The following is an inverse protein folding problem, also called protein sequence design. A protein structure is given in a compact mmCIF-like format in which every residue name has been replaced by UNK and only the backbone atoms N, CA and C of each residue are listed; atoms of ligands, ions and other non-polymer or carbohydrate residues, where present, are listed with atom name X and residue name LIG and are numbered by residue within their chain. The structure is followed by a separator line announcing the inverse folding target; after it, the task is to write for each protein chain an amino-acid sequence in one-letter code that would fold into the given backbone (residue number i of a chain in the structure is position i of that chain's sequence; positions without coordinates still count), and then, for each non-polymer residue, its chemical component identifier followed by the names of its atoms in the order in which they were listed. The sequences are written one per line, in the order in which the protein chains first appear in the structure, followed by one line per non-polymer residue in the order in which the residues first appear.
data_IF_370563303744
#
_entry.id   IF_370563303744
#
_cell.length_a   1.000
_cell.length_b   1.000
_cell.length_c   1.000
_cell.angle_alpha   90.00
_cell.angle_beta   90.00
_cell.angle_gamma   90.00
#
_symmetry.space_group_name_H-M   'P 1'
#
loop_
_entity.id
_entity.type
_entity.pdbx_description
1 polymer ?
#
# COMPACT_ATOMS: atom_id res chain seq x y z
N UNK A 1 -13.46 -2.38 -0.52
CA UNK A 1 -13.04 -1.34 -1.29
C UNK A 1 -12.57 -2.04 -2.59
N UNK A 2 -13.69 -3.03 -3.00
CA UNK A 2 -13.40 -3.49 -4.57
C UNK A 2 -13.91 -2.71 -5.77
N UNK A 3 -13.88 -1.75 -5.67
CA UNK A 3 -14.85 -0.61 -6.64
C UNK A 3 -13.57 -0.06 -7.48
N UNK A 4 -12.43 0.24 -6.73
CA UNK A 4 -11.60 0.96 -7.16
C UNK A 4 -10.23 0.53 -7.65
N UNK A 5 -9.99 -0.89 -7.75
CA UNK A 5 -9.01 -1.51 -8.58
C UNK A 5 -9.24 -2.04 -9.96
N UNK A 6 -9.04 -1.77 -11.12
CA UNK A 6 -8.72 -1.92 -12.87
C UNK A 6 -9.86 -0.53 -13.30
N UNK A 7 -9.51 0.32 -12.37
CA UNK A 7 -10.48 1.93 -13.18
C UNK A 7 -9.13 2.71 -13.16
N UNK A 8 -9.47 3.36 -14.25
CA UNK A 8 -8.20 4.75 -14.08
C UNK A 8 -8.23 5.73 -13.09
N UNK A 9 -6.85 5.60 -13.18
CA UNK A 9 -6.60 6.11 -11.56
C UNK A 9 -7.15 7.72 -11.34
N UNK A 10 -7.42 8.45 -12.75
CA UNK A 10 -7.20 10.09 -12.68
C UNK A 10 -9.36 10.18 -12.75
N UNK A 11 -9.93 8.87 -12.47
CA UNK A 11 -11.11 8.65 -12.40
C UNK A 11 -11.69 9.76 -10.60
N UNK A 12 -12.68 10.39 -11.07
CA UNK A 12 -12.82 11.66 -9.69
C UNK A 12 -13.52 10.71 -8.62
N UNK A 13 -13.72 9.60 -8.72
CA UNK A 13 -14.48 8.30 -7.93
C UNK A 13 -13.52 7.92 -6.97
N UNK A 14 -12.36 7.73 -7.28
CA UNK A 14 -10.81 7.54 -6.74
C UNK A 14 -10.36 8.28 -6.52
N UNK A 15 -10.58 9.37 -7.03
CA UNK A 15 -9.62 10.66 -6.46
C UNK A 15 -10.53 11.16 -4.90
N UNK A 16 -11.45 11.27 -4.91
CA UNK A 16 -12.56 11.92 -3.77
C UNK A 16 -12.63 10.78 -2.72
N UNK A 17 -12.10 9.53 -2.51
CA UNK A 17 -11.91 8.61 -1.54
C UNK A 17 -10.29 8.47 -1.32
N UNK A 18 -9.36 8.40 -1.57
CA UNK A 18 -8.18 8.55 -1.41
C UNK A 18 -7.06 9.90 -1.64
N UNK A 19 -7.60 10.66 -1.98
CA UNK A 19 -6.87 12.11 -2.02
C UNK A 19 -8.12 12.98 -0.78
N UNK A 20 -8.19 13.10 0.34
CA UNK A 20 -8.80 13.63 1.44
C UNK A 20 -8.45 15.63 0.87
N UNK A 21 -9.31 16.08 0.10
CA UNK A 21 -8.83 17.01 -0.22
C UNK A 21 -7.94 18.20 -0.23
N UNK A 22 -7.04 17.83 -0.98
CA UNK A 22 -5.69 18.81 -1.89
C UNK A 22 -5.81 19.26 -2.95
N UNK A 23 -5.12 20.73 -2.86
CA UNK A 23 -4.83 21.33 -3.30
C UNK A 23 -3.94 20.53 -4.80
N UNK A 24 -3.65 20.97 -5.70
CA UNK A 24 -2.78 20.51 -7.30
C UNK A 24 -1.78 19.39 -6.11
N UNK A 25 -1.80 18.06 -5.91
CA UNK A 25 -0.32 17.40 -5.47
C UNK A 25 0.51 17.18 -6.71
N UNK A 26 1.66 17.49 -6.37
CA UNK A 26 2.39 16.90 -7.14
C UNK A 26 2.84 15.49 -7.36
N UNK A 27 3.06 15.38 -8.55
CA UNK A 27 3.15 13.69 -9.17
C UNK A 27 4.34 13.15 -9.18
N UNK A 28 4.63 12.31 -8.99
CA UNK A 28 6.48 11.57 -9.80
C UNK A 28 6.13 10.53 -10.66
N UNK A 29 5.90 10.42 -12.02
CA UNK A 29 5.72 9.05 -12.16
C UNK A 29 7.28 8.23 -12.60
N UNK A 30 7.25 7.12 -12.05
CA UNK A 30 8.45 6.00 -12.09
C UNK A 30 8.02 4.94 -13.53
N UNK A 31 8.70 4.56 -14.17
CA UNK A 31 8.18 3.35 -14.96
C UNK A 31 9.49 2.32 -15.11
N UNK A 32 9.04 1.01 -14.67
CA UNK A 32 9.62 -0.62 -14.56
C UNK A 32 9.05 -1.20 -15.87
N UNK A 33 10.33 -1.82 -16.30
CA UNK A 33 9.77 -2.95 -17.23
C UNK A 33 9.26 -4.47 -16.57
N UNK A 34 8.32 -4.21 -17.35
CA UNK A 34 8.29 -4.55 -18.58
C UNK A 34 7.23 -3.47 -18.62
N UNK A 35 5.76 -3.42 -17.88
CA UNK A 35 4.95 -2.51 -18.37
C UNK A 35 4.87 -1.86 -17.26
N UNK A 36 5.08 -1.56 -15.42
CA UNK A 36 5.13 -1.04 -14.93
C UNK A 36 5.32 0.62 -14.40
N UNK A 37 3.84 1.20 -14.31
CA UNK A 37 3.93 2.44 -14.06
C UNK A 37 3.26 3.12 -12.95
N UNK A 38 4.41 3.95 -11.93
CA UNK A 38 4.00 3.67 -10.84
C UNK A 38 3.82 5.55 -10.82
N UNK A 39 2.63 6.46 -10.44
CA UNK A 39 2.27 7.24 -10.01
C UNK A 39 2.56 8.10 -8.37
N UNK A 40 3.75 8.41 -7.91
CA UNK A 40 3.52 8.84 -6.47
C UNK A 40 3.37 10.18 -6.23
N UNK A 41 2.80 10.40 -4.95
CA UNK A 41 1.95 11.99 -4.19
C UNK A 41 3.09 11.17 -2.77
N UNK A 42 4.37 11.63 -3.08
CA UNK A 42 5.01 11.73 -2.03
C UNK A 42 4.48 12.64 -0.75
N UNK A 43 4.07 13.61 -1.28
CA UNK A 43 3.50 14.59 -0.29
C UNK A 43 2.47 14.52 0.71
N UNK A 44 1.75 12.39 0.69
CA UNK A 44 0.49 12.53 1.12
C UNK A 44 1.13 10.47 1.43
N UNK A 45 2.17 10.12 0.87
CA UNK A 45 2.61 8.57 1.22
C UNK A 45 1.87 8.06 0.49
N UNK A 46 1.06 8.14 -0.42
CA UNK A 46 0.33 7.50 -1.99
C UNK A 46 1.27 7.22 -3.09
N UNK A 47 1.67 5.70 -3.30
CA UNK A 47 1.80 5.40 -4.76
C UNK A 47 0.80 4.34 -5.20
N UNK A 48 0.71 4.61 -6.42
CA UNK A 48 -0.26 3.86 -7.85
C UNK A 48 0.25 3.23 -8.51
N UNK A 49 0.30 1.84 -8.45
CA UNK A 49 1.03 1.10 -9.50
C UNK A 49 -0.27 0.60 -10.68
N UNK A 50 0.03 0.94 -11.95
CA UNK A 50 -0.39 0.85 -13.08
C UNK A 50 0.73 -0.17 -14.13
N UNK A 51 -0.54 -1.21 -14.52
CA UNK A 51 -0.08 -1.96 -14.94
C UNK A 51 -0.65 -2.14 -16.41
N UNK A 52 0.28 -2.03 -17.17
CA UNK A 52 -0.92 -2.04 -19.18
C UNK A 52 -0.79 -3.13 -19.65
N UNK A 53 -2.35 -3.17 -20.13
CA UNK A 53 -2.48 -4.73 -20.56
C UNK A 53 -1.70 -4.84 -21.94
N UNK A 54 -1.56 -6.29 -22.49
CA UNK A 54 -0.93 -6.59 -23.87
C UNK A 54 -1.12 -6.25 -24.54
N UNK A 55 -2.93 -5.92 -24.52
CA UNK A 55 -3.69 -6.20 -25.52
C UNK A 55 -4.09 -5.13 -26.29
N UNK A 56 -4.00 -3.43 -25.71
CA UNK A 56 -4.23 -2.52 -26.33
C UNK A 56 -3.43 -1.47 -25.13
N UNK A 57 -2.46 -1.58 -24.81
CA UNK A 57 -1.69 -0.36 -23.90
C UNK A 57 -2.35 0.24 -23.07
N UNK A 58 -3.52 0.35 -22.69
CA UNK A 58 -4.33 0.45 -21.71
C UNK A 58 -3.93 0.50 -20.28
N UNK A 59 -3.58 1.47 -19.38
CA UNK A 59 -3.04 1.22 -17.81
C UNK A 59 -3.94 1.12 -17.06
N UNK A 60 -4.19 -0.38 -16.11
CA UNK A 60 -5.25 -0.49 -15.32
C UNK A 60 -4.60 -0.31 -14.08
N UNK A 61 -5.34 0.45 -12.80
CA UNK A 61 -4.96 0.27 -11.68
C UNK A 61 -4.73 -0.62 -10.94
N UNK A 62 -3.46 -1.48 -10.99
CA UNK A 62 -3.58 -2.74 -9.87
C UNK A 62 -3.19 -2.73 -8.80
N UNK A 63 -2.52 -1.96 -8.20
CA UNK A 63 -2.00 -1.83 -6.79
C UNK A 63 -1.97 -0.42 -6.39
N UNK A 64 -2.76 -0.19 -4.91
CA UNK A 64 -2.68 0.97 -4.07
C UNK A 64 -1.71 0.73 -3.38
N UNK A 65 -0.51 1.58 -3.06
CA UNK A 65 0.19 1.79 -1.63
C UNK A 65 0.18 2.96 -0.74
N UNK A 66 -0.21 2.69 0.38
CA UNK A 66 -0.24 3.60 1.62
C UNK A 66 0.69 3.36 2.21
N UNK A 67 1.76 4.58 2.01
CA UNK A 67 2.61 4.83 3.09
C UNK A 67 2.54 5.13 4.68
N UNK A 68 2.51 4.30 5.73
CA UNK A 68 1.83 4.75 6.83
C UNK A 68 3.39 5.41 7.73
N UNK A 69 4.80 4.46 7.61
CA UNK A 69 5.88 4.71 8.17
C UNK A 69 6.96 4.98 7.02
N UNK A 70 7.03 6.04 6.28
CA UNK A 70 8.11 6.23 4.89
C UNK A 70 9.34 6.19 5.51
N UNK A 71 9.51 6.43 6.77
CA UNK A 71 11.27 6.70 7.43
C UNK A 71 12.14 5.64 7.08
N UNK A 72 13.45 6.01 6.61
CA UNK A 72 14.38 5.22 6.46
C UNK A 72 14.47 4.42 4.94
N UNK A 73 13.30 3.97 4.34
CA UNK A 73 13.60 2.88 2.71
C UNK A 73 13.21 3.63 1.85
N UNK A 74 11.71 4.58 1.62
CA UNK A 74 11.41 5.46 0.85
C UNK A 74 11.99 7.33 1.16
N UNK A 75 12.72 7.77 1.02
CA UNK A 75 12.98 9.32 1.46
C UNK A 75 12.19 9.96 0.48
N UNK A 76 11.86 10.88 1.05
CA UNK A 76 10.83 11.97 0.47
C UNK A 76 9.04 11.55 0.34
N UNK A 77 8.99 10.75 0.79
CA UNK A 77 7.34 10.09 1.37
C UNK A 77 7.34 10.91 2.77
N UNK A 78 5.85 11.37 2.39
CA UNK A 78 5.75 11.70 4.00
C UNK A 78 4.14 11.08 4.30
N UNK A 79 3.97 10.43 5.74
CA UNK A 79 2.50 9.63 6.23
C UNK A 79 1.58 10.96 6.67
N UNK A 80 0.48 10.28 5.93
CA UNK A 80 -0.72 11.08 6.21
C UNK A 80 -1.67 10.36 6.09
N UNK A 81 -1.44 8.88 6.21
CA UNK A 81 -2.27 7.76 6.48
C UNK A 81 -2.45 7.35 7.81
N UNK A 82 -1.57 7.97 8.80
CA UNK A 82 -1.32 7.45 10.35
C UNK A 82 -2.24 7.38 11.33
N UNK A 83 -3.58 8.70 10.55
CA UNK A 83 -4.50 8.43 11.93
C UNK A 83 -6.15 7.92 11.51
N UNK A 84 -6.16 7.92 9.88
CA UNK A 84 -7.21 7.37 8.79
C UNK A 84 -7.61 5.70 9.72
N UNK A 85 -9.02 5.16 10.06
CA UNK A 85 -9.27 4.30 9.98
C UNK A 85 -8.90 3.62 8.22
N UNK A 86 -8.12 2.48 8.88
CA UNK A 86 -7.80 1.71 7.60
C UNK A 86 -8.76 0.51 7.44
N UNK A 87 -9.40 0.37 6.02
CA UNK A 87 -9.59 -1.25 5.74
C UNK A 87 -9.29 -2.22 6.67
N UNK A 88 -10.39 -2.94 7.01
CA UNK A 88 -10.01 -4.43 7.46
C UNK A 88 -9.39 -4.20 9.26
N UNK A 89 -8.62 -2.74 8.94
CA UNK A 89 -7.70 -3.33 10.44
C UNK A 89 -8.38 -1.77 11.57
N UNK A 90 -9.15 -0.86 10.97
CA UNK A 90 -9.90 -0.30 12.19
C UNK A 90 -9.04 1.06 12.28
N UNK A 91 -9.32 1.82 13.41
CA UNK A 91 -9.12 3.15 13.96
C UNK A 91 -7.97 3.34 14.16
N UNK A 92 -6.94 1.99 15.18
CA UNK A 92 -5.82 1.85 15.07
C UNK A 92 -4.71 1.29 14.18
N UNK A 93 -4.55 1.48 13.08
CA UNK A 93 -3.82 0.79 12.15
C UNK A 93 -2.57 1.39 11.86
N UNK A 94 -2.27 2.33 12.68
CA UNK A 94 -1.32 3.24 12.42
C UNK A 94 -0.01 2.34 13.55
N UNK A 95 -0.96 2.12 15.05
CA UNK A 95 -0.53 1.58 15.64
C UNK A 95 -0.55 0.02 16.11
N UNK A 96 -1.30 -0.77 14.73
CA UNK A 96 -1.17 -2.43 14.92
C UNK A 96 0.25 -2.45 14.56
N UNK A 97 0.98 -3.66 15.09
CA UNK A 97 1.88 -4.67 15.57
C UNK A 97 1.83 -5.80 14.58
N UNK A 98 2.53 -6.43 14.08
CA UNK A 98 2.41 -7.77 13.45
C UNK A 98 1.82 -8.72 13.87
N UNK A 99 2.07 -9.10 15.42
CA UNK A 99 0.96 -9.82 16.27
C UNK A 99 -0.14 -9.53 16.89
N UNK A 100 -0.82 -7.92 16.54
CA UNK A 100 -2.23 -7.57 16.76
C UNK A 100 -2.71 -7.99 15.34
N UNK A 101 -2.15 -7.41 13.78
CA UNK A 101 -2.69 -7.57 12.65
C UNK A 101 -2.84 -9.39 12.52
N UNK A 102 -2.42 -10.48 13.26
CA UNK A 102 -2.70 -12.03 13.17
C UNK A 102 -3.69 -12.30 13.77
N UNK A 103 -3.73 -11.44 15.22
CA UNK A 103 -4.48 -11.97 16.46
C UNK A 103 -6.32 -11.42 15.51
N UNK A 104 -6.69 -10.07 14.86
CA UNK A 104 -7.32 -9.86 13.85
C UNK A 104 -8.05 -10.19 12.89
N UNK A 105 -7.27 -10.61 11.93
CA UNK A 105 -7.28 -11.09 10.61
C UNK A 105 -7.40 -12.60 10.15
N UNK A 106 -6.58 -13.50 11.48
CA UNK A 106 -5.80 -14.60 11.09
C UNK A 106 -4.40 -14.81 10.61
N UNK A 107 -4.10 -16.11 10.44
CA UNK A 107 -2.97 -16.02 10.22
C UNK A 107 -2.96 -15.96 8.09
N UNK A 108 -2.17 -14.90 7.95
CA UNK A 108 -1.91 -14.95 6.12
C UNK A 108 -1.59 -16.04 5.62
N UNK A 109 -1.89 -15.67 4.13
CA UNK A 109 -2.31 -16.87 3.26
C UNK A 109 -0.27 -17.24 2.69
N UNK A 110 0.28 -15.68 2.48
CA UNK A 110 1.36 -15.45 2.21
C UNK A 110 2.45 -14.47 3.27
N UNK A 111 3.58 -15.39 3.44
CA UNK A 111 4.24 -13.91 4.10
C UNK A 111 5.62 -14.40 3.66
N UNK A 112 6.57 -13.37 4.29
CA UNK A 112 8.27 -13.13 3.31
C UNK A 112 8.79 -11.70 4.16
N UNK A 113 9.71 -11.79 2.99
CA UNK A 113 10.68 -10.92 3.89
C UNK A 113 11.99 -11.18 4.80
N UNK A 114 12.54 -10.69 5.32
CA UNK A 114 13.95 -11.00 5.50
C UNK A 114 15.52 -10.18 5.21
N UNK A 115 16.32 -10.06 6.38
CA UNK A 115 17.32 -9.64 5.64
C UNK A 115 17.62 -8.35 4.57
N UNK A 116 16.96 -9.05 3.36
CA UNK A 116 17.37 -8.26 1.93
C UNK A 116 15.44 -7.18 2.36
N UNK A 117 14.78 -7.65 2.22
CA UNK A 117 13.55 -6.85 2.15
C UNK A 117 12.76 -7.19 3.39
N UNK A 118 11.56 -6.11 3.70
CA UNK A 118 10.55 -6.05 4.98
C UNK A 118 10.02 -7.20 5.07
N UNK A 119 9.91 -7.90 6.60
CA UNK A 119 8.64 -8.68 6.87
C UNK A 119 7.51 -8.32 5.69
N UNK A 120 6.86 -9.17 5.60
CA UNK A 120 5.45 -8.82 5.25
C UNK A 120 4.72 -10.21 5.03
N UNK A 121 3.33 -10.06 5.51
CA UNK A 121 2.13 -10.95 5.26
C UNK A 121 1.13 -10.14 3.74
N UNK A 122 0.51 -11.27 3.26
CA UNK A 122 -0.43 -11.35 2.41
C UNK A 122 -1.67 -11.49 2.19
N UNK A 123 -2.56 -11.42 3.04
CA UNK A 123 -4.19 -11.64 2.75
C UNK A 123 -4.81 -11.75 1.58
N UNK A 124 -4.94 -12.99 0.43
CA UNK A 124 -4.73 -12.55 -0.88
C UNK A 124 -6.44 -12.98 -0.62
N UNK A 125 -7.12 -13.39 0.12
CA UNK A 125 -8.95 -13.11 0.03
C UNK A 125 -9.18 -11.76 0.25
N UNK A 126 -8.34 -10.99 1.02
CA UNK A 126 -8.34 -9.31 1.13
C UNK A 126 -8.11 -8.59 -0.24
N UNK A 127 -7.88 -9.22 -0.43
CA UNK A 127 -6.51 -8.38 -1.75
C UNK A 127 -5.51 -7.46 -1.04
N UNK A 128 -4.80 -7.72 0.07
CA UNK A 128 -4.11 -7.18 0.82
C UNK A 128 -2.80 -7.68 1.47
N UNK A 129 -1.95 -6.73 1.11
CA UNK A 129 -0.37 -7.08 1.83
C UNK A 129 0.26 -5.82 2.53
N UNK A 130 0.47 -6.49 4.09
CA UNK A 130 1.01 -5.49 4.51
C UNK A 130 2.54 -5.91 5.07
N UNK A 131 3.32 -4.78 4.59
CA UNK A 131 4.68 -4.53 5.23
C UNK A 131 4.85 -4.39 6.48
N UNK A 132 5.83 -5.06 7.21
CA UNK A 132 6.41 -4.12 8.41
C UNK A 132 7.34 -3.43 8.48
N UNK A 133 7.43 -2.57 9.86
CA UNK A 133 9.00 -1.39 9.75
C UNK A 133 10.32 -2.56 10.36
N UNK A 134 10.14 -3.95 10.00
CA UNK A 134 11.34 -4.74 10.04
C UNK A 134 12.01 -5.32 9.01
N UNK A 135 13.07 -5.89 9.09
CA UNK A 135 13.84 -7.14 8.23
C UNK A 135 13.61 -8.15 8.98
N UNK A 136 13.87 -8.00 10.27
CA UNK A 136 14.18 -9.48 11.37
C UNK A 136 12.73 -9.92 11.89
N UNK A 137 12.76 -11.37 11.40
CA UNK A 137 11.47 -12.05 12.06
C UNK A 137 11.28 -12.18 12.99
N UNK A 138 12.44 -12.36 14.12
CA UNK A 138 11.84 -12.49 15.59
C UNK A 138 11.13 -11.01 15.75
N UNK A 139 11.52 -9.92 15.27
CA UNK A 139 10.96 -8.24 15.69
C UNK A 139 9.71 -8.59 14.85
N UNK A 140 9.14 -9.42 14.26
CA UNK A 140 7.86 -8.91 13.15
C UNK A 140 6.57 -8.86 14.30
N UNK A 141 6.71 -9.55 15.14
CA UNK A 141 5.76 -9.54 15.85
C UNK A 141 5.49 -8.10 16.90
N UNK A 142 6.25 -7.21 17.12
CA UNK A 142 6.23 -6.22 17.84
C UNK A 142 6.25 -4.78 16.75
N UNK A 143 6.95 -5.36 14.81
CA UNK A 143 6.79 -4.41 14.21
C UNK A 143 5.55 -3.75 14.07
N UNK A 144 5.57 -2.46 13.64
CA UNK A 144 4.38 -1.11 13.35
C UNK A 144 4.03 -2.32 12.06
N UNK A 145 3.12 -1.14 11.25
CA UNK A 145 3.01 -1.38 9.80
C UNK A 145 3.93 -0.02 9.04
N UNK A 146 4.28 -0.66 7.95
CA UNK A 146 5.03 0.44 7.20
C UNK A 146 4.46 1.05 6.18
N UNK A 147 3.55 0.25 5.18
CA UNK A 147 2.91 0.09 4.34
C UNK A 147 1.63 -1.08 3.97
N UNK A 148 0.65 -0.36 3.72
CA UNK A 148 -0.48 -1.15 3.07
C UNK A 148 -0.40 -1.39 1.51
N UNK A 149 -0.27 -1.89 1.30
CA UNK A 149 -0.36 -2.88 -0.39
C UNK A 149 -1.90 -3.26 -0.94
N UNK A 150 -3.22 -2.33 -1.44
CA UNK A 150 -4.38 -3.37 -1.62
C UNK A 150 -3.92 -3.73 -3.32
N UNK A 151 -4.66 -4.59 -3.61
CA UNK A 151 -4.53 -5.56 -5.03
C UNK A 151 -5.63 -6.01 -5.62
N UNK A 152 -5.99 -6.82 -6.51
CA UNK A 152 -6.72 -7.25 -6.80
C UNK A 152 -7.12 -8.86 -6.13
N UNK A 153 -8.01 -9.09 -5.55
CA UNK A 153 -8.27 -10.53 -4.60
C UNK A 153 -8.28 -11.66 -5.66
#
# INVERSE_FOLDING_TARGET
MDLLLATNPFEPSLCHRIFPRTSALTTTIKRFPPNVVYHNFDEIGLSLALSSSKTDDTLTLDEIHLMLRPEGTKPGFKSQYSSAPLPHLGERADEATGKDIVELLGEPERKGGGRITEVWFEYQKLGLQIVLATKVWDDGANAKIRELIYFKP
#
